data_IF_810794575332
#
_entry.id   IF_810794575332
#
_cell.length_a   1.000
_cell.length_b   1.000
_cell.length_c   1.000
_cell.angle_alpha   90.00
_cell.angle_beta   90.00
_cell.angle_gamma   90.00
#
_symmetry.space_group_name_H-M   'P 1'
#
loop_
_entity.id
_entity.type
_entity.pdbx_description
1 polymer ?
#
# COMPACT_ATOMS: atom_id res chain seq x y z
N UNK A 1 5.84 -12.98 23.44
CA UNK A 1 6.41 -12.00 23.55
C UNK A 1 7.59 -12.03 22.60
N UNK A 2 7.07 -12.42 21.54
CA UNK A 2 8.38 -12.58 20.26
C UNK A 2 8.59 -11.01 19.84
N UNK A 3 8.82 -9.36 19.78
CA UNK A 3 8.24 -8.36 19.73
C UNK A 3 10.13 -7.90 20.10
N UNK A 4 10.98 -7.64 19.44
CA UNK A 4 11.97 -7.78 19.32
C UNK A 4 12.45 -5.52 19.36
N UNK A 5 13.40 -5.52 20.69
CA UNK A 5 13.40 -3.93 20.97
C UNK A 5 14.48 -3.62 20.02
N UNK A 6 14.16 -2.54 19.45
CA UNK A 6 14.65 -2.18 17.91
C UNK A 6 16.29 -1.24 18.22
N UNK A 7 17.07 -1.81 17.51
CA UNK A 7 18.81 -1.14 18.04
C UNK A 7 18.60 -0.31 16.76
N UNK A 8 19.77 0.23 16.84
CA UNK A 8 19.83 1.86 16.04
C UNK A 8 19.57 1.81 14.64
N UNK A 9 20.10 0.37 13.72
CA UNK A 9 19.72 0.39 12.19
C UNK A 9 17.98 0.11 12.32
N UNK A 10 17.58 -0.42 13.21
CA UNK A 10 15.65 -0.45 12.97
C UNK A 10 15.23 0.82 13.02
N UNK A 11 16.33 1.81 14.41
CA UNK A 11 15.03 2.93 14.47
C UNK A 11 15.86 3.93 13.62
N UNK A 12 16.87 3.86 12.86
CA UNK A 12 17.14 4.46 11.72
C UNK A 12 16.40 4.22 10.40
N UNK A 13 15.78 3.31 10.16
CA UNK A 13 15.28 3.16 9.08
C UNK A 13 13.70 3.10 8.77
N UNK A 14 13.03 3.07 10.20
CA UNK A 14 11.63 3.44 10.70
C UNK A 14 11.71 5.12 10.77
N UNK A 15 12.71 5.50 11.06
CA UNK A 15 12.55 7.21 10.94
C UNK A 15 13.02 7.87 9.82
N UNK A 16 13.70 7.20 9.00
CA UNK A 16 13.99 7.42 7.90
C UNK A 16 12.22 7.43 6.78
N UNK A 17 11.62 6.47 6.78
CA UNK A 17 10.31 6.20 6.52
C UNK A 17 9.46 6.97 6.71
N UNK A 18 9.27 6.90 7.99
CA UNK A 18 8.32 7.98 8.92
C UNK A 18 8.71 9.42 8.73
N UNK A 19 10.09 9.81 8.43
CA UNK A 19 10.05 11.45 8.24
C UNK A 19 9.94 11.72 6.42
N UNK A 20 9.55 10.63 5.30
CA UNK A 20 9.36 10.85 3.87
C UNK A 20 8.02 10.71 4.06
N UNK A 21 7.30 9.81 4.83
CA UNK A 21 5.59 10.08 4.82
C UNK A 21 5.21 10.94 5.34
N UNK A 22 5.97 11.63 6.35
CA UNK A 22 5.38 13.01 7.07
C UNK A 22 5.27 14.05 6.31
N UNK A 23 6.42 13.91 5.32
CA UNK A 23 6.96 14.88 4.47
C UNK A 23 5.53 15.32 3.19
N UNK A 24 5.15 14.20 2.77
CA UNK A 24 4.34 13.25 1.54
C UNK A 24 2.84 13.82 1.99
N UNK A 25 2.58 13.87 3.24
CA UNK A 25 1.07 14.34 3.94
C UNK A 25 1.47 15.30 4.85
N UNK A 26 2.31 15.89 4.81
CA UNK A 26 2.53 17.35 5.10
C UNK A 26 1.77 17.22 6.63
N UNK A 27 1.77 16.10 7.50
CA UNK A 27 1.56 15.63 9.20
C UNK A 27 2.15 15.03 9.26
N UNK A 28 2.52 15.63 10.68
CA UNK A 28 3.01 14.76 11.86
C UNK A 28 2.32 13.27 12.70
N UNK A 29 2.91 12.35 12.39
CA UNK A 29 2.59 11.12 13.06
C UNK A 29 2.90 11.58 14.37
N UNK A 30 1.25 11.04 15.19
CA UNK A 30 0.81 11.25 16.44
C UNK A 30 0.95 9.76 17.44
N UNK A 31 0.94 9.41 18.46
CA UNK A 31 0.77 7.74 18.80
C UNK A 31 0.62 6.93 18.36
N UNK A 32 1.95 6.92 17.26
CA UNK A 32 2.08 5.35 16.07
C UNK A 32 2.97 4.60 16.97
N UNK A 33 2.61 3.58 17.24
CA UNK A 33 4.09 2.82 17.46
C UNK A 33 4.73 1.63 16.40
N UNK A 34 5.52 1.65 16.15
CA UNK A 34 5.67 0.89 15.08
C UNK A 34 6.89 -0.64 15.36
N UNK A 35 6.48 -1.72 15.47
CA UNK A 35 7.64 -2.77 16.30
C UNK A 35 7.66 -3.75 15.46
N UNK A 36 8.68 -4.90 15.63
CA UNK A 36 9.15 -5.49 14.81
C UNK A 36 9.48 -6.61 15.35
N UNK A 37 8.31 -7.73 14.91
CA UNK A 37 8.36 -9.64 15.23
C UNK A 37 8.23 -10.22 14.54
N UNK A 38 8.18 -11.44 14.99
CA UNK A 38 8.45 -13.00 14.01
C UNK A 38 7.13 -14.23 14.19
N UNK A 39 5.81 -13.23 14.67
CA UNK A 39 4.78 -13.95 14.72
C UNK A 39 3.80 -12.06 14.77
N UNK A 40 3.58 -11.54 13.71
CA UNK A 40 2.96 -10.20 13.50
C UNK A 40 1.40 -10.96 13.82
N UNK A 41 1.19 -11.87 13.15
CA UNK A 41 -0.34 -12.74 14.05
C UNK A 41 -0.95 -12.89 15.47
N UNK A 42 0.47 -13.42 15.75
CA UNK A 42 -0.15 -13.44 17.14
C UNK A 42 -0.10 -11.98 18.19
N UNK A 43 0.98 -11.24 17.85
CA UNK A 43 1.40 -10.05 18.38
C UNK A 43 0.25 -8.93 18.26
N UNK A 44 -0.54 -8.62 17.47
CA UNK A 44 -1.59 -8.02 16.69
C UNK A 44 -2.36 -7.78 18.12
N UNK A 45 -2.94 -8.98 18.38
CA UNK A 45 -4.05 -9.41 19.05
C UNK A 45 -3.88 -8.41 20.57
N UNK A 46 -2.44 -8.30 20.66
CA UNK A 46 -2.61 -6.90 21.77
C UNK A 46 -3.03 -5.76 21.51
N UNK A 47 -3.59 -5.38 20.54
CA UNK A 47 -4.05 -4.20 19.58
C UNK A 47 -5.37 -4.15 19.45
N UNK A 48 -5.84 -5.53 18.82
CA UNK A 48 -7.57 -6.32 18.02
C UNK A 48 -7.57 -7.59 18.53
N UNK A 49 -8.69 -7.31 19.38
CA UNK A 49 -9.08 -8.96 19.85
C UNK A 49 -9.42 -9.84 19.03
N UNK A 50 -9.91 -9.21 17.49
CA UNK A 50 -10.61 -10.40 16.61
C UNK A 50 -9.27 -10.91 15.79
N UNK A 51 -9.57 -12.43 15.95
CA UNK A 51 -8.71 -13.47 15.58
C UNK A 51 -8.89 -13.85 13.89
N UNK A 52 -8.09 -12.82 12.76
CA UNK A 52 -8.22 -13.17 11.68
C UNK A 52 -7.28 -14.01 10.90
N UNK A 53 -7.57 -15.13 11.31
CA UNK A 53 -6.24 -16.32 10.85
C UNK A 53 -5.95 -15.69 9.34
N UNK A 54 -4.69 -15.29 9.18
CA UNK A 54 -4.27 -15.32 7.68
C UNK A 54 -3.49 -16.61 7.23
N UNK A 55 -3.32 -17.19 6.19
CA UNK A 55 -3.00 -18.57 5.80
C UNK A 55 -0.97 -18.07 5.22
N UNK A 56 -0.43 -16.89 5.93
CA UNK A 56 0.76 -17.01 5.93
C UNK A 56 1.11 -16.06 6.49
N UNK A 57 2.07 -15.45 7.15
CA UNK A 57 2.39 -14.17 8.12
C UNK A 57 3.60 -12.85 6.92
N UNK A 58 2.16 -12.12 7.79
CA UNK A 58 2.68 -10.95 6.46
C UNK A 58 3.82 -10.55 6.34
N UNK A 59 4.15 -9.38 5.74
CA UNK A 59 5.42 -8.90 5.50
C UNK A 59 5.75 -7.56 6.55
N UNK A 60 4.25 -6.89 6.47
CA UNK A 60 3.97 -5.99 7.92
C UNK A 60 2.27 -5.95 7.97
N UNK A 61 1.97 -5.27 8.88
CA UNK A 61 0.61 -4.90 9.19
C UNK A 61 0.06 -3.78 9.95
N UNK A 62 -0.65 -2.83 9.65
CA UNK A 62 -1.02 -1.66 10.02
C UNK A 62 -2.60 -2.50 10.83
N UNK A 63 -2.52 -2.02 11.91
CA UNK A 63 -3.43 -2.27 13.42
C UNK A 63 -4.23 -1.02 13.42
N UNK A 64 -5.42 -0.39 12.74
CA UNK A 64 -5.72 0.88 13.00
C UNK A 64 -6.36 1.25 14.47
N UNK A 65 -6.44 2.26 15.07
CA UNK A 65 -6.61 2.76 16.56
C UNK A 65 -6.39 4.22 16.61
N UNK A 66 -6.87 4.58 17.80
CA UNK A 66 -5.93 5.72 18.53
C UNK A 66 -4.56 5.15 18.58
N UNK A 67 -4.75 4.03 19.50
CA UNK A 67 -3.29 4.18 19.72
C UNK A 67 -3.02 2.92 18.69
N UNK A 68 -2.61 2.98 17.62
CA UNK A 68 -2.53 1.71 16.34
C UNK A 68 -0.90 1.50 16.48
N UNK A 69 -0.75 0.70 15.74
CA UNK A 69 0.45 0.04 15.96
C UNK A 69 0.49 -0.76 14.02
N UNK A 70 2.11 -0.68 13.62
CA UNK A 70 2.69 -1.01 12.59
C UNK A 70 3.36 -1.69 13.21
N UNK A 71 3.49 -3.65 12.58
CA UNK A 71 4.41 -4.33 12.86
C UNK A 71 5.18 -4.89 11.46
N UNK A 72 5.99 -5.52 11.37
CA UNK A 72 6.99 -5.55 10.63
C UNK A 72 7.74 -7.14 11.05
N UNK A 73 7.65 -7.52 9.79
CA UNK A 73 8.30 -8.87 9.77
C UNK A 73 10.25 -8.97 10.29
N UNK A 74 10.20 -9.29 11.61
CA UNK A 74 11.87 -9.10 11.78
C UNK A 74 12.63 -10.39 11.09
N UNK A 75 12.42 -11.13 10.88
CA UNK A 75 13.06 -12.23 9.90
C UNK A 75 13.65 -11.77 8.76
N UNK A 76 12.68 -11.03 7.83
CA UNK A 76 12.66 -10.48 6.38
C UNK A 76 13.60 -8.93 6.53
N UNK A 77 13.69 -8.35 7.91
CA UNK A 77 14.07 -7.13 7.63
C UNK A 77 15.69 -7.83 7.86
N UNK A 78 16.47 -8.53 8.39
CA UNK A 78 17.38 -8.86 8.49
C UNK A 78 17.21 -9.56 7.09
N UNK A 79 16.73 -10.19 6.44
CA UNK A 79 17.23 -10.83 5.79
C UNK A 79 17.30 -10.40 4.46
N UNK A 80 16.74 -9.04 4.04
CA UNK A 80 16.59 -8.02 3.23
C UNK A 80 15.96 -7.14 3.52
N UNK A 81 16.45 -6.15 4.37
CA UNK A 81 16.24 -4.89 4.44
C UNK A 81 15.60 -3.95 3.46
N UNK A 82 15.92 -4.23 1.79
CA UNK A 82 15.32 -2.82 1.44
C UNK A 82 13.93 -3.19 1.24
N UNK A 83 13.84 -4.40 0.70
CA UNK A 83 12.01 -4.96 1.04
C UNK A 83 11.59 -4.65 1.70
N UNK A 84 12.10 -4.53 2.85
CA UNK A 84 11.16 -4.22 4.14
C UNK A 84 11.24 -2.76 4.34
N UNK A 85 11.89 -1.68 3.83
CA UNK A 85 11.56 -0.72 3.92
C UNK A 85 10.73 0.30 3.27
N UNK A 86 10.28 -0.61 1.82
CA UNK A 86 9.05 -0.85 1.16
C UNK A 86 7.65 -1.11 1.74
N UNK A 87 7.94 -2.46 2.86
CA UNK A 87 6.71 -2.66 3.30
C UNK A 87 6.60 -1.85 4.64
N UNK A 88 7.48 -1.13 5.35
CA UNK A 88 7.04 0.20 6.47
C UNK A 88 6.47 1.27 5.62
N UNK A 89 7.07 1.78 4.29
CA UNK A 89 6.30 2.64 3.86
C UNK A 89 4.84 2.62 3.56
N UNK A 90 4.77 1.16 2.93
CA UNK A 90 3.22 0.80 3.28
C UNK A 90 2.71 1.11 3.96
N UNK A 91 2.70 0.42 4.93
CA UNK A 91 2.02 0.58 6.72
C UNK A 91 1.85 1.93 6.87
N UNK A 92 2.94 2.44 6.27
CA UNK A 92 2.82 3.68 7.15
C UNK A 92 1.55 4.94 6.12
N UNK A 93 1.69 4.18 4.84
CA UNK A 93 0.57 5.16 3.85
C UNK A 93 -1.16 4.61 4.37
N UNK A 94 -1.08 3.80 5.21
CA UNK A 94 -2.03 2.99 5.49
C UNK A 94 -2.83 3.72 6.54
N UNK A 95 -2.16 3.99 7.56
CA UNK A 95 -1.63 4.72 9.05
C UNK A 95 -2.21 6.47 8.59
N UNK A 96 -1.12 7.15 7.69
CA UNK A 96 -1.71 8.76 7.26
C UNK A 96 -3.58 8.54 6.48
N UNK A 97 -3.15 8.02 5.63
CA UNK A 97 -5.01 7.67 4.94
C UNK A 97 -6.12 7.70 6.20
N UNK A 98 -5.60 6.59 6.79
CA UNK A 98 -6.64 6.46 7.88
C UNK A 98 -6.76 7.29 8.84
N UNK A 99 -5.86 8.03 9.51
CA UNK A 99 -6.05 8.89 10.43
C UNK A 99 -6.89 10.54 9.73
N UNK A 100 -6.52 10.51 8.28
CA UNK A 100 -7.43 11.57 7.23
C UNK A 100 -8.67 11.19 7.45
N UNK A 101 -8.81 9.81 7.08
CA UNK A 101 -10.86 9.26 6.65
C UNK A 101 -10.99 9.49 8.12
N UNK A 102 -10.72 9.37 9.45
CA UNK A 102 -11.03 9.17 10.87
C UNK A 102 -11.29 10.92 11.08
N UNK A 103 -10.48 11.45 10.71
CA UNK A 103 -10.86 13.07 10.60
C UNK A 103 -11.83 13.29 10.33
N UNK A 104 -11.83 13.38 8.70
CA UNK A 104 -12.43 14.13 8.03
C UNK A 104 -13.94 12.98 7.87
N UNK A 105 -14.04 12.22 8.09
CA UNK A 105 -15.29 11.33 7.66
C UNK A 105 -16.09 10.62 9.10
N UNK A 106 -15.20 10.50 10.42
CA UNK A 106 -15.50 10.25 11.23
C UNK A 106 -15.46 11.19 12.83
N UNK A 107 -15.70 11.98 12.38
CA UNK A 107 -15.70 13.46 13.51
C UNK A 107 -14.58 13.10 14.51
N UNK A 108 -13.04 12.74 13.85
CA UNK A 108 -12.09 11.90 14.75
C UNK A 108 -11.97 11.23 15.87
N UNK A 109 -13.59 10.33 15.32
CA UNK A 109 -13.69 8.65 16.53
C UNK A 109 -13.78 7.50 15.65
N UNK A 110 -12.48 7.53 16.28
CA UNK A 110 -11.81 5.43 16.00
C UNK A 110 -12.71 4.64 15.84
N UNK A 111 -13.87 4.72 16.66
CA UNK A 111 -14.82 3.68 17.00
C UNK A 111 -16.01 3.55 15.55
N UNK A 112 -16.04 4.72 15.14
CA UNK A 112 -16.63 4.79 13.86
C UNK A 112 -15.97 4.35 12.24
N UNK A 113 -14.91 4.10 12.71
CA UNK A 113 -13.88 4.05 11.49
C UNK A 113 -14.32 3.07 10.78
N UNK A 114 -14.42 1.84 11.21
CA UNK A 114 -14.60 0.70 10.40
C UNK A 114 -16.02 0.20 10.33
N UNK A 115 -17.27 1.33 11.40
CA UNK A 115 -18.49 1.06 11.03
C UNK A 115 -19.07 2.36 9.88
N UNK A 116 -18.22 3.44 9.47
CA UNK A 116 -18.24 3.73 8.41
C UNK A 116 -18.79 4.11 7.27
N UNK A 117 -20.41 3.77 6.53
CA UNK A 117 -20.88 3.01 5.25
C UNK A 117 -19.63 2.81 4.28
N UNK A 118 -18.97 4.18 3.62
CA UNK A 118 -17.57 3.96 3.14
C UNK A 118 -16.80 3.35 2.92
N UNK A 119 -16.24 3.09 4.79
CA UNK A 119 -15.37 2.15 5.20
C UNK A 119 -14.55 1.19 4.13
N UNK A 120 -15.57 0.51 3.19
CA UNK A 120 -14.77 -0.90 2.55
C UNK A 120 -14.35 -0.20 1.29
N UNK A 121 -15.40 0.84 1.17
CA UNK A 121 -14.52 1.23 -0.49
C UNK A 121 -13.21 2.15 -0.08
N UNK A 122 -13.64 2.89 1.16
CA UNK A 122 -12.23 3.46 1.41
C UNK A 122 -10.53 2.30 1.86
N UNK A 123 -11.05 1.53 2.64
CA UNK A 123 -10.10 0.37 2.98
C UNK A 123 -9.39 -0.35 1.66
N UNK A 124 -9.94 -0.37 0.63
CA UNK A 124 -9.56 -0.95 -0.95
C UNK A 124 -8.71 0.12 -1.64
N UNK A 125 -9.33 1.89 -1.78
CA UNK A 125 -8.73 2.73 -2.23
C UNK A 125 -7.10 2.63 -1.53
N UNK A 126 -7.23 2.50 -0.12
CA UNK A 126 -5.70 3.12 1.04
C UNK A 126 -5.33 1.54 0.39
N UNK A 127 -5.36 0.54 0.29
CA UNK A 127 -4.61 -0.61 -0.10
C UNK A 127 -4.24 -0.16 -2.15
N UNK A 128 -4.58 0.32 -2.62
CA UNK A 128 -3.87 0.68 -3.96
C UNK A 128 -3.42 2.26 -3.91
N UNK A 129 -3.58 2.94 -2.98
CA UNK A 129 -2.36 4.24 -2.68
C UNK A 129 -1.55 3.86 -1.99
N UNK A 130 -1.48 2.79 -0.95
CA UNK A 130 -0.44 2.34 -0.29
C UNK A 130 0.34 1.64 -0.95
N UNK A 131 0.25 0.62 -1.94
CA UNK A 131 1.06 -0.11 -2.74
C UNK A 131 1.54 0.97 -4.14
N UNK A 132 0.84 1.69 -4.86
CA UNK A 132 1.18 2.64 -5.09
C UNK A 132 1.95 3.69 -5.06
N UNK A 133 1.90 4.26 -4.01
CA UNK A 133 3.13 4.94 -3.43
C UNK A 133 4.40 4.28 -3.02
N UNK A 134 4.50 3.46 -2.48
CA UNK A 134 5.45 2.28 -1.76
C UNK A 134 5.69 1.54 -2.79
N UNK A 135 5.64 1.50 -3.94
CA UNK A 135 6.25 1.10 -5.27
C UNK A 135 7.28 2.27 -5.50
N UNK A 136 6.68 3.71 -5.27
CA UNK A 136 7.95 4.88 -6.18
C UNK A 136 8.57 5.02 -4.76
N UNK A 137 8.25 5.92 -3.51
CA UNK A 137 8.65 6.58 -2.50
C UNK A 137 9.89 5.40 -1.40
N UNK A 138 9.36 3.98 -1.51
CA UNK A 138 10.19 2.71 -1.27
C UNK A 138 11.32 2.62 -1.83
N UNK A 139 11.44 2.94 -2.96
CA UNK A 139 12.56 3.16 -3.94
C UNK A 139 13.25 4.38 -4.09
N UNK A 140 13.21 5.29 -3.77
CA UNK A 140 13.22 6.72 -3.28
C UNK A 140 14.43 6.78 -2.08
N UNK A 141 12.98 6.05 -0.96
CA UNK A 141 14.52 5.54 0.32
C UNK A 141 15.20 4.98 0.26
N UNK A 142 15.12 3.51 -0.35
CA UNK A 142 16.41 2.49 -0.56
C UNK A 142 17.10 3.58 -1.41
N UNK A 143 17.18 4.68 -2.29
CA UNK A 143 18.29 5.03 -3.23
C UNK A 143 18.91 6.04 -2.56
N UNK A 144 18.02 6.43 -1.44
CA UNK A 144 18.72 7.33 -0.26
C UNK A 144 19.62 6.67 0.67
N UNK A 145 19.08 5.32 1.11
CA UNK A 145 19.59 4.71 2.23
C UNK A 145 21.05 4.12 2.10
N UNK A 146 20.93 3.61 0.29
CA UNK A 146 21.92 2.69 -0.07
C UNK A 146 22.42 2.94 -1.56
N UNK A 147 22.61 4.30 -1.53
CA UNK A 147 23.21 4.97 -2.84
C UNK A 147 24.49 4.34 -3.64
N UNK A 148 25.34 3.45 -3.34
CA UNK A 148 26.14 3.21 -3.68
C UNK A 148 25.71 1.61 -4.48
N UNK A 149 24.36 1.04 -4.18
CA UNK A 149 23.75 -0.12 -5.03
C UNK A 149 22.55 0.70 -5.85
N UNK A 150 21.95 1.58 -5.82
CA UNK A 150 20.77 2.15 -6.46
C UNK A 150 20.77 3.67 -6.47
N UNK A 151 20.14 4.41 -7.30
CA UNK A 151 19.87 5.64 -7.44
C UNK A 151 18.76 6.03 -8.18
N UNK A 152 18.30 7.24 -8.18
CA UNK A 152 17.19 7.41 -9.05
C UNK A 152 17.05 7.56 -10.04
N UNK A 153 18.04 7.21 -10.99
CA UNK A 153 17.98 6.87 -12.11
C UNK A 153 17.67 6.02 -12.44
N UNK A 154 17.81 4.97 -11.63
CA UNK A 154 17.48 3.77 -11.71
C UNK A 154 16.18 2.91 -11.68
N UNK A 155 15.34 4.20 -10.56
CA UNK A 155 13.79 4.06 -10.64
C UNK A 155 13.32 4.19 -11.92
N UNK A 156 13.46 5.33 -12.98
CA UNK A 156 13.29 5.31 -14.15
C UNK A 156 13.41 4.18 -14.92
N UNK A 157 14.66 4.02 -15.09
CA UNK A 157 15.08 2.65 -15.86
C UNK A 157 14.11 1.89 -15.48
N UNK A 158 14.04 1.34 -14.39
CA UNK A 158 13.14 0.03 -13.72
C UNK A 158 12.06 -0.16 -14.43
N UNK A 159 11.13 0.73 -14.40
CA UNK A 159 9.40 1.22 -14.93
C UNK A 159 9.64 1.27 -15.87
N UNK A 160 10.76 2.33 -17.17
CA UNK A 160 10.60 2.70 -18.69
C UNK A 160 10.50 1.06 -19.20
N UNK A 161 11.37 -0.05 -18.79
CA UNK A 161 11.76 -1.45 -19.60
C UNK A 161 10.06 -2.19 -19.77
N UNK A 162 10.30 -2.47 -20.93
CA UNK A 162 8.91 -3.42 -21.54
C UNK A 162 9.22 -4.84 -20.68
N UNK A 163 10.18 -5.02 -20.05
CA UNK A 163 10.42 -6.44 -19.49
C UNK A 163 9.84 -6.58 -18.29
N UNK A 164 10.01 -5.49 -17.46
CA UNK A 164 8.91 -5.14 -16.45
C UNK A 164 7.56 -5.15 -16.26
N UNK A 165 7.19 -4.48 -17.20
CA UNK A 165 5.40 -4.74 -17.48
C UNK A 165 4.97 -5.94 -18.19
N UNK A 166 5.74 -6.93 -19.06
CA UNK A 166 5.92 -8.32 -19.13
C UNK A 166 5.71 -9.05 -18.01
N UNK A 167 6.16 -9.05 -17.11
CA UNK A 167 6.74 -9.77 -15.54
C UNK A 167 5.13 -9.39 -15.05
N UNK A 168 4.83 -8.29 -14.91
CA UNK A 168 3.44 -8.20 -14.33
C UNK A 168 2.32 -8.73 -15.10
N UNK A 169 2.44 -8.57 -16.24
CA UNK A 169 1.83 -9.19 -17.19
C UNK A 169 1.49 -10.74 -16.37
N UNK A 170 2.58 -11.46 -16.81
CA UNK A 170 2.78 -12.81 -16.43
C UNK A 170 2.17 -13.47 -15.06
N UNK A 171 2.68 -12.27 -13.68
CA UNK A 171 2.12 -12.78 -12.93
C UNK A 171 0.88 -12.85 -12.78
N UNK A 172 0.16 -11.66 -12.92
CA UNK A 172 -1.63 -11.48 -13.62
C UNK A 172 -1.53 -12.45 -14.33
N UNK A 173 -1.57 -13.32 -15.08
CA UNK A 173 -1.93 -14.64 -15.83
C UNK A 173 -1.55 -15.76 -15.65
N UNK A 174 -0.25 -15.80 -13.82
CA UNK A 174 -0.72 -16.82 -13.33
C UNK A 174 -1.56 -17.38 -12.55
N UNK A 175 -2.33 -16.44 -11.92
CA UNK A 175 -3.74 -16.85 -10.71
C UNK A 175 -4.45 -17.50 -11.65
N UNK A 176 -5.08 -18.75 -10.70
CA UNK A 176 -6.56 -19.84 -11.36
C UNK A 176 -7.48 -18.47 -11.16
N UNK A 177 -7.58 -17.86 -10.08
CA UNK A 177 -8.71 -16.57 -10.07
C UNK A 177 -8.14 -15.41 -9.13
N UNK A 178 -8.22 -14.12 -10.25
CA UNK A 178 -7.47 -12.69 -10.32
C UNK A 178 -8.81 -12.17 -9.11
N UNK A 179 -8.29 -11.58 -8.00
CA UNK A 179 -8.73 -11.09 -7.16
C UNK A 179 -9.07 -9.42 -6.90
N UNK A 180 -9.80 -8.67 -5.64
CA UNK A 180 -9.22 -7.30 -6.12
C UNK A 180 -8.00 -6.88 -5.36
N UNK A 181 -7.02 -7.56 -4.80
CA UNK A 181 -6.18 -7.45 -4.50
C UNK A 181 -5.23 -7.66 -4.99
N UNK A 182 -5.21 -8.72 -6.55
CA UNK A 182 -4.00 -8.68 -7.59
C UNK A 182 -4.37 -7.63 -8.74
N UNK A 183 -5.71 -7.07 -8.46
CA UNK A 183 -6.30 -5.87 -9.72
C UNK A 183 -5.71 -4.97 -8.91
N UNK A 184 -5.87 -4.40 -7.39
CA UNK A 184 -5.16 -3.38 -6.82
C UNK A 184 -3.72 -3.10 -7.13
N UNK A 185 -3.63 -4.32 -6.95
CA UNK A 185 -1.75 -4.10 -7.38
C UNK A 185 -1.17 -3.84 -8.82
N UNK A 186 -1.73 -5.00 -9.71
CA UNK A 186 -2.01 -4.54 -10.93
C UNK A 186 -1.75 -3.02 -11.86
N UNK A 187 -2.92 -2.40 -10.84
CA UNK A 187 -3.45 -0.77 -11.32
C UNK A 187 -1.48 0.00 -10.88
N UNK A 188 -1.58 -0.13 -9.92
CA UNK A 188 -0.50 0.39 -9.47
C UNK A 188 0.41 0.22 -10.41
N UNK A 189 1.09 -0.86 -10.59
CA UNK A 189 2.11 -1.35 -11.18
C UNK A 189 2.16 -0.66 -12.51
N UNK A 190 0.99 -0.81 -13.53
CA UNK A 190 1.12 -0.67 -14.75
C UNK A 190 1.04 0.78 -14.93
N UNK A 191 0.28 1.76 -13.75
CA UNK A 191 0.23 3.16 -13.67
C UNK A 191 1.65 3.66 -13.87
N UNK A 192 2.91 3.24 -13.25
CA UNK A 192 4.12 3.48 -12.68
C UNK A 192 4.82 3.03 -14.16
N UNK A 193 4.63 2.11 -14.96
CA UNK A 193 5.31 1.95 -16.50
C UNK A 193 4.64 2.84 -17.29
N UNK A 194 3.22 2.95 -17.49
CA UNK A 194 2.64 4.15 -18.42
C UNK A 194 3.27 5.71 -18.02
N UNK A 195 3.23 5.98 -16.93
CA UNK A 195 3.38 7.38 -16.76
C UNK A 195 5.24 7.50 -16.91
N UNK A 196 6.16 6.44 -16.81
CA UNK A 196 7.21 6.71 -17.00
C UNK A 196 7.95 6.56 -18.45
N UNK A 197 7.01 5.20 -19.02
CA UNK A 197 7.50 5.34 -20.22
C UNK A 197 5.73 5.30 -21.38
N UNK A 198 5.75 6.78 -22.32
CA UNK A 198 4.73 7.27 -22.96
C UNK A 198 4.52 5.86 -24.06
N UNK A 199 5.38 5.05 -24.57
CA UNK A 199 5.38 3.81 -25.83
C UNK A 199 4.63 2.65 -24.60
N UNK A 200 4.72 2.63 -23.61
CA UNK A 200 3.52 1.65 -22.75
C UNK A 200 1.88 2.37 -23.23
N UNK A 201 0.76 1.39 -23.70
CA UNK A 201 -0.38 2.51 -23.70
C UNK A 201 -1.22 0.85 -22.64
N UNK A 202 -2.37 1.77 -22.02
CA UNK A 202 -2.73 1.17 -21.18
C UNK A 202 -4.03 -0.49 -21.92
N UNK A 203 -3.79 -0.15 -23.45
CA UNK A 203 -4.46 -1.67 -24.36
C UNK A 203 -3.65 -2.51 -24.09
N UNK A 204 -1.84 -2.00 -24.09
CA UNK A 204 -0.92 -2.90 -24.07
C UNK A 204 -1.33 -4.30 -22.99
N UNK A 205 -1.61 -3.40 -21.45
CA UNK A 205 -1.39 -4.01 -20.45
C UNK A 205 -2.59 -4.98 -20.11
N UNK A 206 -3.68 -4.57 -21.12
CA UNK A 206 -4.58 -5.70 -21.14
C UNK A 206 -4.45 -7.00 -21.29
N UNK A 207 -4.52 -8.35 -20.44
CA UNK A 207 -4.38 -9.42 -20.80
C UNK A 207 -5.83 -10.11 -20.79
N UNK A 208 -5.70 -11.17 -21.51
CA UNK A 208 -7.04 -11.85 -21.78
C UNK A 208 -7.59 -12.42 -20.60
N UNK A 209 -6.40 -12.82 -19.32
CA UNK A 209 -7.58 -13.59 -18.40
C UNK A 209 -8.00 -12.26 -17.28
N UNK A 210 -7.38 -10.52 -17.83
CA UNK A 210 -8.08 -9.39 -16.84
C UNK A 210 -9.58 -9.25 -17.79
N UNK A 211 -9.41 -9.08 -18.88
CA UNK A 211 -10.51 -9.14 -19.77
C UNK A 211 -12.38 -10.30 -19.33
N UNK A 212 -11.67 -10.64 -19.07
CA UNK A 212 -12.41 -12.47 -18.47
C UNK A 212 -12.94 -11.99 -17.16
N UNK A 213 -11.68 -11.84 -16.23
CA UNK A 213 -12.19 -12.55 -14.99
C UNK A 213 -12.34 -10.58 -14.18
N UNK A 214 -12.01 -9.64 -15.12
CA UNK A 214 -12.17 -8.68 -14.16
C UNK A 214 -12.51 -7.24 -15.71
N UNK A 215 -13.72 -7.52 -16.17
CA UNK A 215 -13.81 -6.85 -17.37
C UNK A 215 -14.47 -5.43 -17.34
N UNK A 216 -14.02 -4.63 -16.30
CA UNK A 216 -14.15 -3.31 -15.49
C UNK A 216 -12.43 -2.92 -15.86
N UNK A 217 -12.01 -3.57 -16.03
CA UNK A 217 -10.11 -2.73 -15.52
C UNK A 217 -10.00 -1.87 -15.81
N UNK A 218 -10.75 -1.49 -17.38
CA UNK A 218 -10.16 0.33 -17.91
C UNK A 218 -10.91 1.07 -16.87
N UNK A 219 -12.08 1.03 -16.72
CA UNK A 219 -12.73 1.94 -15.79
C UNK A 219 -11.90 2.31 -15.22
N UNK A 220 -11.92 0.53 -13.97
CA UNK A 220 -11.02 0.97 -12.89
C UNK A 220 -9.52 1.80 -12.76
N UNK A 221 -9.01 1.72 -13.72
CA UNK A 221 -7.74 2.27 -13.82
C UNK A 221 -7.89 3.45 -14.03
N UNK A 222 -9.19 4.47 -14.65
CA UNK A 222 -9.21 5.56 -14.93
C UNK A 222 -9.92 6.08 -13.96
N UNK A 223 -9.86 5.79 -13.21
CA UNK A 223 -10.97 6.25 -11.79
C UNK A 223 -9.53 6.23 -11.09
N UNK A 224 -9.06 4.89 -10.32
CA UNK A 224 -8.06 5.44 -9.76
C UNK A 224 -6.67 6.39 -10.39
N UNK A 225 -6.48 6.22 -10.99
CA UNK A 225 -5.96 7.63 -11.98
C UNK A 225 -6.07 9.17 -11.59
N UNK A 226 -6.96 8.72 -11.22
CA UNK A 226 -7.88 10.80 -10.70
C UNK A 226 -7.21 10.38 -9.18
N UNK A 227 -7.03 9.33 -8.34
CA UNK A 227 -7.33 9.35 -6.45
C UNK A 227 -5.69 8.86 -6.76
N UNK A 228 -4.61 9.38 -7.15
CA UNK A 228 -3.77 8.78 -6.46
C UNK A 228 -2.77 9.79 -5.79
N UNK A 229 -3.50 10.24 -4.70
CA UNK A 229 -3.23 10.96 -3.60
C UNK A 229 -4.77 11.27 -2.85
N UNK A 230 -4.49 11.42 -0.98
CA UNK A 230 -5.78 11.10 -0.51
C UNK A 230 -6.74 12.67 -0.58
N UNK A 231 -6.53 13.49 -1.05
CA UNK A 231 -7.34 15.05 -0.95
C UNK A 231 -8.04 14.48 -2.17
N UNK A 232 -7.43 13.89 -3.69
CA UNK A 232 -8.35 13.24 -4.59
C UNK A 232 -8.97 11.82 -4.65
N UNK A 233 -8.87 11.46 -3.49
CA UNK A 233 -9.85 10.34 -3.42
C UNK A 233 -10.79 10.72 -2.41
N UNK A 234 -10.52 11.84 -1.44
CA UNK A 234 -11.97 13.11 -0.86
C UNK A 234 -12.58 13.23 -1.44
N UNK A 235 -12.10 14.25 -2.72
CA UNK A 235 -13.35 14.94 -3.41
C UNK A 235 -14.20 13.49 -3.89
N UNK A 236 -13.79 11.96 -4.59
CA UNK A 236 -14.14 11.20 -5.30
C UNK A 236 -15.34 10.14 -3.97
N UNK A 237 -14.60 10.02 -2.73
CA UNK A 237 -15.55 9.70 -1.52
C UNK A 237 -16.60 10.32 -1.04
N UNK A 238 -16.43 11.35 -1.23
CA UNK A 238 -17.49 12.55 -0.89
C UNK A 238 -18.76 12.48 -1.65
N UNK A 239 -18.55 12.47 -3.08
CA UNK A 239 -19.09 12.15 -4.45
C UNK A 239 -19.98 10.85 -4.19
N UNK A 240 -19.75 9.73 -3.72
CA UNK A 240 -20.25 8.08 -3.64
C UNK A 240 -19.93 7.82 -5.37
N UNK A 241 -19.54 8.53 -5.71
CA UNK A 241 -18.87 8.36 -7.67
C UNK A 241 -18.28 7.03 -7.46
N UNK A 242 -18.35 6.40 -6.39
CA UNK A 242 -17.72 4.73 -7.17
C UNK A 242 -19.17 3.93 -7.55
N UNK A 243 -19.13 3.62 -9.18
CA UNK A 243 -19.90 2.89 -9.34
C UNK A 243 -19.30 1.52 -8.92
N UNK A 244 -17.99 1.33 -9.62
CA UNK A 244 -17.17 -0.48 -9.64
C UNK A 244 -17.26 -0.71 -7.76
N UNK A 245 -17.33 0.01 -7.11
CA UNK A 245 -17.76 -0.66 -5.52
C UNK A 245 -18.48 -0.86 -4.55
N UNK A 246 -19.67 -0.23 -5.54
CA UNK A 246 -20.92 -0.48 -5.22
C UNK A 246 -21.85 -2.47 -5.33
N UNK A 247 -20.55 -2.64 -6.47
CA UNK A 247 -20.50 -3.98 -6.53
C UNK A 247 -20.23 -5.52 -6.08
N UNK A 248 -19.29 -4.95 -5.01
CA UNK A 248 -18.41 -5.57 -3.89
C UNK A 248 -18.96 -6.15 -3.06
N UNK A 249 -20.07 -6.00 -3.23
CA UNK A 249 -21.42 -6.58 -1.46
C UNK A 249 -21.36 -7.91 -2.01
N UNK A 250 -20.48 -8.87 -1.19
CA UNK A 250 -20.79 -10.39 -1.41
C UNK A 250 -20.05 -10.50 -0.07
#
# INVERSE_FOLDING_TARGET
MSIFEKDDSMNRSVNLCLSMCEQLYKIKSHNLTILFSDDIMHDRLQYQNEKVELSEEPEGLYVPGENGAIFINYPNYIKNPPATLITIVHELIHYFDSMLFVNDFCDGNWDNFENHEIYKTFRLWSEFHAVYRSLLLGREIYAYAMPEYYSREDIIEEFQDFTKINNYKNYIESFDVVDYYHIFRYCAEVMLCIGMNNQITLDYCITNKLVKDFPAFKELFYDLSKMTTYEKAKEHLDLMHWELFKHFEY
#
